data_IF_882346529425
#
_entry.id   IF_882346529425
#
_cell.length_a   1.000
_cell.length_b   1.000
_cell.length_c   1.000
_cell.angle_alpha   90.00
_cell.angle_beta   90.00
_cell.angle_gamma   90.00
#
_symmetry.space_group_name_H-M   'P 1'
#
loop_
_entity.id
_entity.type
_entity.pdbx_description
1 polymer ?
#
# COMPACT_ATOMS: atom_id res chain seq x y z
N UNK A 1 -16.69 2.23 -6.36
CA UNK A 1 -15.68 2.23 -5.16
C UNK A 1 -14.35 2.03 -4.97
N UNK A 2 -13.84 3.59 -4.87
CA UNK A 2 -12.68 4.08 -4.98
C UNK A 2 -11.79 3.90 -3.58
N UNK A 3 -12.70 3.84 -2.43
CA UNK A 3 -12.34 3.39 -1.29
C UNK A 3 -11.59 1.81 -0.85
N UNK A 4 -12.71 0.95 -1.82
CA UNK A 4 -12.10 -0.39 -1.33
C UNK A 4 -10.18 -0.30 -2.29
N UNK A 5 -10.14 0.30 -3.46
CA UNK A 5 -8.73 0.39 -4.14
C UNK A 5 -8.05 0.68 -3.12
N UNK A 6 -8.04 1.62 -2.26
CA UNK A 6 -6.87 2.09 -0.98
C UNK A 6 -6.98 0.81 0.04
N UNK A 7 -7.59 -0.02 0.10
CA UNK A 7 -7.46 -1.22 1.01
C UNK A 7 -5.77 -1.67 1.06
N UNK A 8 -5.01 -2.13 2.14
CA UNK A 8 -3.58 -1.82 1.92
C UNK A 8 -2.93 -0.35 2.41
N UNK A 9 -3.43 0.65 1.83
CA UNK A 9 -2.67 1.73 2.24
C UNK A 9 -3.24 2.74 2.78
N UNK A 10 -4.00 2.21 3.91
CA UNK A 10 -4.71 3.35 4.94
C UNK A 10 -3.83 4.30 5.32
N UNK A 11 -2.57 3.86 5.87
CA UNK A 11 -1.73 5.08 6.67
C UNK A 11 -1.15 6.24 5.66
N UNK A 12 -1.74 5.80 4.45
CA UNK A 12 -0.51 6.89 3.39
C UNK A 12 -1.98 7.75 2.96
N UNK A 13 -3.35 8.03 3.45
CA UNK A 13 -4.43 8.40 3.08
C UNK A 13 -4.13 10.05 4.32
N UNK A 14 -3.99 10.56 3.60
CA UNK A 14 -4.60 12.35 4.02
C UNK A 14 -5.55 12.68 3.30
N UNK A 15 -6.78 13.52 4.46
CA UNK A 15 -8.01 13.81 3.89
C UNK A 15 -7.53 15.68 4.80
N UNK A 16 -8.37 16.06 3.57
CA UNK A 16 -8.28 17.73 3.19
C UNK A 16 -9.89 17.92 3.13
N UNK A 17 -10.48 18.65 4.69
CA UNK A 17 -11.74 19.07 4.67
C UNK A 17 -11.60 20.69 3.96
N UNK A 18 -11.98 20.75 2.94
CA UNK A 18 -11.84 22.10 2.51
C UNK A 18 -12.71 22.85 2.43
N UNK A 19 -12.54 24.64 2.46
CA UNK A 19 -13.81 25.48 2.83
C UNK A 19 -14.19 25.20 4.25
N UNK A 20 -13.58 25.14 5.12
CA UNK A 20 -13.99 25.11 6.56
C UNK A 20 -14.44 26.74 6.60
N UNK A 21 -13.90 27.73 6.54
CA UNK A 21 -14.40 28.90 6.66
C UNK A 21 -16.13 29.39 6.60
N UNK A 22 -16.72 28.84 5.90
CA UNK A 22 -17.62 28.46 5.26
C UNK A 22 -18.69 28.54 6.32
N UNK A 23 -18.70 27.40 7.31
CA UNK A 23 -19.16 26.54 8.62
C UNK A 23 -18.89 27.78 9.98
N UNK A 24 -20.24 27.36 10.55
CA UNK A 24 -19.65 27.74 11.99
C UNK A 24 -18.77 26.46 13.10
N UNK A 25 -18.65 26.95 13.97
CA UNK A 25 -17.21 25.62 14.63
C UNK A 25 -18.13 24.50 14.78
N UNK A 26 -19.62 24.77 15.45
CA UNK A 26 -20.27 23.47 15.77
C UNK A 26 -20.93 22.72 14.48
N UNK A 27 -21.41 23.49 13.45
CA UNK A 27 -21.32 22.43 12.28
C UNK A 27 -20.31 21.46 11.75
N UNK A 28 -19.36 22.53 11.56
CA UNK A 28 -17.58 21.90 11.07
C UNK A 28 -17.07 20.59 11.73
N UNK A 29 -17.65 20.36 13.80
CA UNK A 29 -17.53 19.64 14.50
C UNK A 29 -18.56 17.98 13.54
N UNK A 30 -19.91 18.58 13.56
CA UNK A 30 -20.55 17.51 12.82
C UNK A 30 -20.80 16.97 11.98
N UNK A 31 -19.89 17.64 10.55
CA UNK A 31 -19.25 17.25 9.12
C UNK A 31 -17.90 16.36 9.69
N UNK A 32 -17.24 16.95 10.58
CA UNK A 32 -16.03 16.04 10.83
C UNK A 32 -16.60 14.83 11.65
N UNK A 33 -17.34 14.70 12.23
CA UNK A 33 -17.70 13.39 12.57
C UNK A 33 -18.58 12.66 11.65
N UNK A 34 -19.72 13.17 10.63
CA UNK A 34 -19.96 12.57 9.92
C UNK A 34 -18.68 11.68 8.72
N UNK A 35 -18.30 12.22 8.07
CA UNK A 35 -16.75 12.32 7.39
C UNK A 35 -16.40 10.76 8.16
N UNK A 36 -16.12 10.97 9.24
CA UNK A 36 -15.63 9.12 9.96
C UNK A 36 -16.60 8.43 10.58
N UNK A 37 -18.22 9.00 10.43
CA UNK A 37 -18.81 7.57 10.30
C UNK A 37 -19.20 6.99 9.15
N UNK A 38 -19.10 7.75 7.91
CA UNK A 38 -19.22 7.33 6.31
C UNK A 38 -18.34 6.16 6.32
N UNK A 39 -17.10 6.56 6.80
CA UNK A 39 -15.41 6.60 6.50
C UNK A 39 -15.20 4.99 7.56
N UNK A 40 -16.18 4.87 8.74
CA UNK A 40 -16.18 3.86 9.13
C UNK A 40 -15.56 2.15 8.84
N UNK A 41 -16.63 1.99 8.16
CA UNK A 41 -16.84 0.73 6.94
C UNK A 41 -15.95 0.09 6.07
N UNK A 42 -15.07 1.44 5.82
CA UNK A 42 -13.89 1.20 4.88
C UNK A 42 -12.71 1.20 5.47
N UNK A 43 -12.47 2.03 6.59
CA UNK A 43 -11.04 2.33 7.13
C UNK A 43 -11.01 0.86 8.61
N UNK A 44 -10.26 -0.24 7.84
CA UNK A 44 -9.73 -1.34 9.08
C UNK A 44 -8.42 -1.06 9.34
N UNK A 45 -8.14 -0.19 9.95
CA UNK A 45 -6.99 0.18 10.97
C UNK A 45 -7.37 0.56 11.97
N UNK A 46 -6.24 0.83 13.13
CA UNK A 46 -6.40 0.99 14.94
C UNK A 46 -6.50 2.69 14.61
N UNK A 47 -5.19 3.32 13.46
CA UNK A 47 -5.96 4.98 13.65
C UNK A 47 -6.12 5.82 12.90
N UNK A 48 -6.85 6.48 12.85
CA UNK A 48 -7.74 6.55 12.16
C UNK A 48 -7.01 7.76 10.70
N UNK A 49 -7.48 7.88 9.45
CA UNK A 49 -6.12 8.95 8.87
C UNK A 49 -6.11 10.70 9.24
N UNK A 50 -5.26 10.90 8.98
CA UNK A 50 -5.05 12.18 9.37
C UNK A 50 -6.18 13.39 8.46
N UNK A 51 -6.53 14.17 9.02
CA UNK A 51 -7.51 14.98 8.42
C UNK A 51 -7.06 16.76 8.58
N UNK A 52 -6.58 17.80 7.59
CA UNK A 52 -6.21 18.83 7.33
C UNK A 52 -7.75 19.56 7.25
N UNK A 53 -7.70 20.30 8.36
CA UNK A 53 -9.27 21.49 8.71
C UNK A 53 -8.32 22.80 8.26
N UNK A 54 -8.98 23.26 7.12
CA UNK A 54 -8.78 24.61 6.73
C UNK A 54 -9.45 25.05 5.35
N UNK A 55 -9.32 26.40 4.84
CA UNK A 55 -9.66 27.10 3.57
C UNK A 55 -8.58 26.88 2.72
N UNK A 56 -8.24 26.15 1.89
CA UNK A 56 -6.93 26.15 1.06
C UNK A 56 -7.14 26.89 -0.19
N UNK A 57 -6.90 28.30 -0.22
CA UNK A 57 -7.08 29.23 -0.94
C UNK A 57 -6.79 30.88 -0.64
N UNK A 58 -6.20 31.34 -1.77
CA UNK A 58 -5.50 32.94 -1.18
C UNK A 58 -6.04 33.65 -0.42
N UNK A 59 -7.58 33.41 -0.59
CA UNK A 59 -8.75 34.85 0.22
C UNK A 59 -8.50 34.32 1.61
N UNK A 60 -8.77 35.92 2.70
CA UNK A 60 -8.82 35.75 3.63
C UNK A 60 -9.86 35.03 4.20
N UNK A 61 -9.88 34.46 5.59
CA UNK A 61 -10.49 33.93 6.00
C UNK A 61 -11.66 34.62 6.04
N UNK A 62 -12.99 34.02 6.40
CA UNK A 62 -14.17 34.41 6.69
C UNK A 62 -13.76 35.07 8.81
N UNK A 63 -14.55 36.03 8.69
CA UNK A 63 -14.28 37.07 10.11
C UNK A 63 -14.50 36.58 11.57
N UNK A 64 -15.30 35.38 11.34
CA UNK A 64 -15.75 34.80 12.52
C UNK A 64 -15.34 33.32 12.69
N UNK A 65 -14.28 32.86 11.72
CA UNK A 65 -13.36 31.67 11.92
C UNK A 65 -12.40 31.63 12.71
N UNK A 66 -11.84 30.08 13.21
CA UNK A 66 -10.63 30.09 14.00
C UNK A 66 -9.61 29.75 12.87
N UNK A 67 -9.12 31.13 12.52
CA UNK A 67 -7.74 31.89 12.13
C UNK A 67 -6.80 30.77 12.27
N UNK A 68 -6.39 31.01 13.54
CA UNK A 68 -5.13 30.46 14.06
C UNK A 68 -5.36 29.23 13.86
N UNK A 69 -6.26 28.25 14.00
CA UNK A 69 -6.42 26.62 14.09
C UNK A 69 -6.13 26.35 12.22
N UNK A 70 -7.44 27.49 11.18
CA UNK A 70 -7.22 27.17 9.97
C UNK A 70 -5.36 27.23 9.53
N UNK A 71 -4.67 28.01 9.97
CA UNK A 71 -3.42 28.42 9.83
C UNK A 71 -2.17 27.31 10.01
N UNK A 72 -2.21 26.59 11.26
CA UNK A 72 -1.54 25.44 11.91
C UNK A 72 -1.81 24.21 11.02
N UNK A 73 -3.25 23.98 10.70
CA UNK A 73 -3.55 22.93 9.84
C UNK A 73 -2.93 22.87 8.17
N UNK A 74 -2.98 24.24 7.23
CA UNK A 74 -2.40 24.29 6.52
C UNK A 74 -0.96 24.39 6.12
N UNK A 75 -0.53 24.73 7.49
CA UNK A 75 1.51 24.66 7.76
C UNK A 75 1.41 23.10 7.83
N UNK A 76 0.73 23.07 9.04
CA UNK A 76 1.02 20.96 8.86
C UNK A 76 1.01 19.92 7.54
N UNK A 77 0.25 20.87 6.85
CA UNK A 77 -0.09 19.88 5.48
C UNK A 77 0.92 20.23 4.99
N UNK A 78 1.45 21.42 4.58
CA UNK A 78 2.64 21.61 3.75
C UNK A 78 4.31 21.23 4.31
N UNK A 79 3.74 20.76 5.75
CA UNK A 79 4.91 20.02 6.49
C UNK A 79 5.48 18.71 6.15
N UNK A 80 4.19 17.48 6.19
CA UNK A 80 3.29 16.55 5.82
C UNK A 80 4.07 16.14 4.79
N UNK A 81 3.47 17.31 3.79
CA UNK A 81 3.98 17.00 2.02
C UNK A 81 5.31 17.12 1.80
N UNK A 82 5.95 17.84 2.85
CA UNK A 82 7.21 18.46 2.35
C UNK A 82 7.99 16.99 3.06
N UNK A 83 7.76 16.15 4.12
CA UNK A 83 8.28 15.16 4.46
C UNK A 83 8.16 13.88 3.48
N UNK A 84 7.38 14.07 2.57
CA UNK A 84 6.54 12.96 1.71
C UNK A 84 7.66 13.05 0.57
N UNK A 85 8.26 14.41 0.06
CA UNK A 85 9.35 14.49 -0.69
C UNK A 85 10.52 14.01 -0.40
N UNK A 86 10.77 14.79 0.42
CA UNK A 86 12.33 14.09 1.40
C UNK A 86 12.43 12.52 1.33
N UNK A 87 11.23 11.95 1.81
CA UNK A 87 11.44 10.78 1.69
C UNK A 87 10.87 9.84 0.72
N UNK A 88 10.56 10.75 -0.37
CA UNK A 88 10.41 10.18 -2.14
C UNK A 88 11.21 8.86 -1.99
N UNK A 89 12.90 8.17 -1.72
CA UNK A 89 13.32 7.48 -2.15
C UNK A 89 13.28 6.32 -1.48
N UNK A 90 13.29 6.62 -0.32
CA UNK A 90 12.58 5.21 0.72
C UNK A 90 11.19 5.14 0.28
N UNK A 91 10.23 6.01 0.33
CA UNK A 91 8.87 5.43 -0.15
C UNK A 91 9.11 4.74 -1.41
N UNK A 92 9.90 4.67 -2.11
CA UNK A 92 10.00 4.27 -3.67
C UNK A 92 10.52 3.00 -3.27
N UNK A 93 11.54 2.63 -2.28
CA UNK A 93 12.36 1.60 -2.21
C UNK A 93 11.14 0.78 -1.48
N UNK A 94 10.02 0.95 -0.62
CA UNK A 94 9.35 0.51 0.40
C UNK A 94 8.55 -0.05 -0.63
N UNK A 95 7.92 0.29 -1.76
CA UNK A 95 6.80 0.70 -2.62
C UNK A 95 7.51 -0.98 -3.42
N UNK A 96 9.06 -0.92 -4.05
CA UNK A 96 9.34 -2.22 -4.88
C UNK A 96 9.22 -3.31 -4.10
N UNK A 97 9.95 -2.95 -2.66
CA UNK A 97 9.88 -4.47 -1.73
C UNK A 97 8.21 -4.86 -2.10
N UNK A 98 7.30 -4.10 -1.48
CA UNK A 98 5.96 -4.81 -1.66
C UNK A 98 5.69 -5.38 -2.95
N UNK A 99 6.30 -4.39 -4.10
CA UNK A 99 6.15 -5.08 -5.21
C UNK A 99 6.77 -6.71 -5.47
N UNK A 100 7.72 -6.61 -4.81
CA UNK A 100 8.77 -7.91 -4.92
C UNK A 100 7.77 -8.78 -4.43
N UNK A 101 7.68 -9.10 -3.14
CA UNK A 101 6.70 -9.61 -2.02
C UNK A 101 5.20 -10.12 -3.24
N UNK A 102 4.88 -9.48 -3.25
CA UNK A 102 3.39 -9.82 -4.01
C UNK A 102 3.74 -10.50 -5.44
N UNK A 103 4.92 -10.15 -6.40
CA UNK A 103 5.39 -11.21 -7.13
C UNK A 103 5.83 -12.70 -7.07
N UNK A 104 6.36 -12.76 -5.90
CA UNK A 104 7.06 -13.75 -5.04
C UNK A 104 6.12 -14.73 -4.52
N UNK A 105 5.07 -14.40 -3.71
CA UNK A 105 3.63 -15.04 -3.92
C UNK A 105 3.14 -15.60 -4.75
N UNK A 106 2.64 -14.64 -6.07
CA UNK A 106 2.58 -15.02 -6.96
C UNK A 106 2.58 -16.31 -7.50
N UNK A 107 4.37 -16.00 -7.81
CA UNK A 107 4.77 -17.04 -8.37
C UNK A 107 4.68 -18.40 -7.88
N UNK A 108 4.91 -18.27 -6.55
CA UNK A 108 4.73 -19.45 -5.44
C UNK A 108 3.13 -20.11 -5.91
N UNK A 109 1.94 -19.31 -5.64
CA UNK A 109 0.76 -19.83 -5.60
C UNK A 109 0.46 -20.46 -7.32
N UNK A 110 0.91 -19.82 -8.50
CA UNK A 110 0.70 -20.74 -9.57
C UNK A 110 1.87 -21.45 -9.59
N UNK A 111 2.71 -21.97 -9.31
CA UNK A 111 3.38 -23.00 -9.31
C UNK A 111 2.59 -24.21 -8.32
N UNK A 112 2.32 -23.67 -7.43
CA UNK A 112 1.16 -24.86 -6.23
C UNK A 112 0.30 -25.36 -7.25
N UNK A 113 -0.52 -24.44 -8.35
CA UNK A 113 -1.96 -24.82 -8.91
C UNK A 113 -1.13 -25.49 -10.00
N UNK A 114 -0.02 -25.39 -10.80
CA UNK A 114 0.52 -26.41 -11.97
C UNK A 114 1.13 -27.96 -11.23
N UNK A 115 1.45 -27.36 -10.44
CA UNK A 115 2.03 -29.04 -9.36
C UNK A 115 0.79 -30.01 -8.91
N UNK A 116 -0.35 -29.22 -8.61
CA UNK A 116 -1.36 -30.10 -8.04
C UNK A 116 -2.04 -30.73 -9.45
N UNK A 117 -2.22 -28.90 -10.55
CA UNK A 117 -2.69 -29.90 -10.93
C UNK A 117 -2.28 -31.25 -12.32
N UNK A 118 -0.25 -31.11 -12.38
CA UNK A 118 -0.01 -32.66 -12.77
C UNK A 118 -0.16 -33.36 -11.58
N UNK A 119 -0.01 -33.41 -9.97
CA UNK A 119 -0.50 -34.12 -9.34
C UNK A 119 -1.25 -34.96 -9.43
N UNK A 120 -2.71 -34.08 -9.92
CA UNK A 120 -4.19 -34.72 -10.24
C UNK A 120 -4.47 -35.45 -11.45
N UNK A 121 -3.82 -35.27 -13.03
CA UNK A 121 -3.72 -35.23 -14.04
C UNK A 121 -3.09 -37.14 -14.07
N UNK A 122 -4.12 -37.83 -14.55
CA UNK A 122 -4.45 -39.67 -14.56
C UNK A 122 -4.59 -39.44 -15.89
N UNK A 123 -3.99 -40.70 -16.60
CA UNK A 123 -3.98 -41.38 -17.92
C UNK A 123 -5.28 -40.97 -18.40
N UNK A 124 -6.99 -40.74 -17.61
CA UNK A 124 -8.04 -41.48 -18.40
C UNK A 124 -8.60 -39.64 -17.46
N UNK A 125 -7.97 -38.86 -17.06
CA UNK A 125 -8.49 -37.61 -16.60
C UNK A 125 -9.02 -36.68 -17.64
N UNK A 126 -9.83 -35.57 -17.35
CA UNK A 126 -10.01 -34.85 -18.55
C UNK A 126 -9.82 -33.59 -17.89
N UNK A 127 -8.55 -33.41 -18.11
CA UNK A 127 -7.85 -31.66 -18.12
C UNK A 127 -8.43 -30.87 -17.59
N UNK A 128 -9.81 -30.25 -18.47
CA UNK A 128 -10.63 -29.13 -17.96
C UNK A 128 -11.57 -29.30 -16.70
N UNK A 129 -11.84 -30.69 -16.12
CA UNK A 129 -12.77 -31.04 -15.28
C UNK A 129 -11.90 -31.19 -14.42
N UNK A 130 -10.49 -31.87 -14.19
CA UNK A 130 -9.54 -31.64 -13.07
C UNK A 130 -9.07 -30.34 -12.72
N UNK A 131 -8.72 -29.64 -13.45
CA UNK A 131 -8.03 -28.20 -13.37
C UNK A 131 -9.51 -26.77 -12.60
N UNK A 132 -10.81 -27.23 -12.97
CA UNK A 132 -11.72 -26.58 -12.78
C UNK A 132 -12.31 -27.23 -11.30
N UNK A 133 -12.11 -28.00 -10.79
CA UNK A 133 -12.18 -29.16 -9.82
C UNK A 133 -11.21 -28.02 -8.61
N UNK A 134 -9.91 -28.19 -8.97
CA UNK A 134 -8.65 -27.39 -8.15
C UNK A 134 -8.81 -26.38 -8.29
N UNK A 135 -9.35 -25.30 -8.93
CA UNK A 135 -9.96 -23.50 -9.02
C UNK A 135 -10.88 -23.27 -7.83
N UNK A 136 -12.34 -24.14 -8.36
CA UNK A 136 -13.11 -23.52 -7.83
C UNK A 136 -13.36 -24.15 -6.14
N UNK A 137 -12.51 -24.86 -6.03
CA UNK A 137 -11.95 -25.58 -4.35
C UNK A 137 -10.52 -25.70 -3.81
N UNK A 138 -9.83 -24.41 -3.83
CA UNK A 138 -7.95 -24.67 -3.69
C UNK A 138 -8.13 -24.72 -2.20
N UNK A 139 -8.64 -24.93 -1.07
CA UNK A 139 -8.50 -25.54 -0.03
C UNK A 139 -8.76 -26.58 0.19
N UNK A 140 -9.89 -27.50 -0.34
CA UNK A 140 -9.42 -29.46 -0.78
C UNK A 140 -8.00 -29.65 -0.99
N UNK A 141 -7.15 -28.74 -1.91
CA UNK A 141 -5.62 -29.00 -2.14
C UNK A 141 -4.68 -28.11 -1.62
N UNK A 142 -4.91 -27.93 -0.28
CA UNK A 142 -4.15 -26.99 0.49
C UNK A 142 -3.46 -25.83 -0.56
N UNK A 143 -3.95 -25.69 -1.21
CA UNK A 143 -3.15 -24.21 -2.15
C UNK A 143 -2.76 -23.45 -1.61
N UNK A 144 -3.72 -22.39 -1.05
CA UNK A 144 -3.06 -21.38 0.22
C UNK A 144 -2.16 -21.41 1.16
N UNK A 145 -2.88 -22.68 2.09
CA UNK A 145 -2.03 -22.95 3.07
C UNK A 145 -0.78 -23.43 3.02
N UNK A 146 -0.41 -23.84 2.00
CA UNK A 146 0.70 -24.62 1.27
C UNK A 146 2.04 -23.20 1.48
N UNK A 147 1.33 -22.22 0.81
CA UNK A 147 2.11 -20.82 0.50
C UNK A 147 2.46 -20.62 2.38
N UNK A 148 0.92 -20.51 2.76
CA UNK A 148 1.45 -19.71 4.30
C UNK A 148 2.30 -20.45 5.26
N UNK A 149 2.48 -21.63 5.00
CA UNK A 149 3.72 -22.65 5.87
C UNK A 149 5.22 -21.96 5.18
N UNK A 150 4.84 -21.27 4.52
CA UNK A 150 6.42 -20.97 3.98
C UNK A 150 6.88 -19.58 4.54
N UNK A 151 8.33 -19.32 5.11
CA UNK A 151 8.80 -18.44 5.51
C UNK A 151 8.19 -17.15 5.15
N UNK A 152 8.02 -15.91 5.32
CA UNK A 152 8.24 -14.19 5.32
C UNK A 152 7.18 -14.00 4.12
N UNK A 153 5.20 -15.07 4.71
CA UNK A 153 4.63 -14.69 4.20
C UNK A 153 3.64 -14.60 5.13
N UNK A 154 2.58 -13.60 4.70
CA UNK A 154 1.43 -13.13 5.84
C UNK A 154 0.63 -13.09 5.08
N UNK A 155 -0.78 -13.92 6.15
CA UNK A 155 -2.47 -13.74 4.75
C UNK A 155 -2.68 -12.65 4.28
N UNK A 156 -2.38 -11.56 5.50
CA UNK A 156 -2.74 -10.10 4.69
C UNK A 156 -2.31 -10.31 3.23
N UNK A 157 -1.17 -10.28 2.76
CA UNK A 157 -0.27 -10.34 1.43
C UNK A 157 -1.16 -11.83 0.55
N UNK A 158 -1.85 -12.55 1.09
CA UNK A 158 -2.64 -13.71 -0.16
C UNK A 158 -3.56 -12.76 -0.68
N UNK A 159 -3.86 -13.06 -2.17
CA UNK A 159 -4.97 -12.76 -2.99
C UNK A 159 -6.47 -13.45 -2.62
N UNK A 160 -7.30 -12.99 -2.72
CA UNK A 160 -8.88 -14.02 -2.61
C UNK A 160 -8.48 -14.85 -3.80
N UNK A 161 -9.29 -15.73 -3.30
CA UNK A 161 -9.48 -17.20 -3.97
C UNK A 161 -9.87 -17.03 -5.25
N UNK A 162 -11.46 -15.98 -5.34
CA UNK A 162 -11.58 -15.70 -6.61
C UNK A 162 -10.66 -15.02 -7.74
N UNK A 163 -9.30 -14.33 -7.19
CA UNK A 163 -8.87 -13.94 -8.02
C UNK A 163 -7.64 -14.64 -8.83
N UNK A 164 -7.85 -15.99 -8.41
CA UNK A 164 -7.12 -17.25 -9.36
C UNK A 164 -8.22 -18.11 -10.16
N UNK A 165 -9.27 -17.56 -10.38
CA UNK A 165 -10.40 -18.47 -10.83
C UNK A 165 -10.67 -16.90 -12.14
N UNK A 166 -10.59 -16.14 -11.80
CA UNK A 166 -10.57 -15.22 -12.72
C UNK A 166 -8.81 -15.12 -13.70
N UNK A 167 -7.92 -15.16 -13.13
CA UNK A 167 -6.46 -15.16 -13.62
C UNK A 167 -6.65 -16.83 -14.53
N UNK A 168 -7.15 -17.69 -14.11
CA UNK A 168 -6.96 -18.73 -15.09
C UNK A 168 -8.12 -18.98 -16.02
N UNK A 169 -8.91 -18.21 -15.76
CA UNK A 169 -9.86 -18.23 -16.76
C UNK A 169 -9.49 -17.37 -18.17
N UNK A 170 -8.68 -16.81 -18.12
CA UNK A 170 -7.64 -16.05 -19.06
C UNK A 170 -6.63 -16.87 -19.54
N UNK A 171 -5.96 -16.91 -18.12
CA UNK A 171 -4.29 -18.22 -18.66
C UNK A 171 -4.47 -19.11 -18.25
N UNK A 172 -4.47 -20.21 -19.25
CA UNK A 172 -5.01 -21.72 -19.40
C UNK A 172 -4.03 -22.21 -18.43
N UNK A 173 -3.57 -23.28 -17.40
CA UNK A 173 -2.45 -24.10 -16.98
C UNK A 173 -1.37 -24.28 -17.50
N UNK A 174 -2.08 -25.08 -18.47
CA UNK A 174 -1.38 -25.78 -19.65
C UNK A 174 -0.33 -24.98 -20.01
N UNK A 175 -0.34 -23.46 -20.23
CA UNK A 175 1.10 -22.79 -20.57
C UNK A 175 1.97 -22.06 -19.44
N UNK A 176 1.71 -22.58 -18.47
CA UNK A 176 2.65 -22.61 -17.49
C UNK A 176 3.75 -23.67 -16.99
N UNK A 177 4.97 -23.19 -16.63
CA UNK A 177 5.86 -24.08 -16.44
C UNK A 177 6.20 -24.38 -14.57
N UNK A 178 6.49 -25.50 -14.17
CA UNK A 178 7.04 -25.11 -13.11
C UNK A 178 8.33 -24.11 -12.62
N UNK A 179 8.64 -23.48 -11.41
CA UNK A 179 9.63 -22.38 -10.89
C UNK A 179 10.92 -23.25 -10.96
N UNK A 180 10.55 -24.89 -11.13
CA UNK A 180 11.46 -25.35 -10.93
C UNK A 180 12.50 -25.22 -12.63
N UNK A 181 11.35 -25.64 -13.79
CA UNK A 181 12.17 -25.35 -14.46
C UNK A 181 12.44 -23.80 -15.20
N UNK A 182 12.67 -22.65 -14.56
CA UNK A 182 12.93 -21.22 -14.34
C UNK A 182 14.64 -21.20 -13.79
N UNK A 183 15.32 -22.74 -13.12
CA UNK A 183 16.11 -22.12 -12.34
C UNK A 183 17.14 -22.66 -13.60
N UNK A 184 18.15 -22.03 -13.42
CA UNK A 184 19.52 -22.43 -14.67
C UNK A 184 20.61 -22.97 -13.32
N UNK A 185 21.51 -23.68 -13.62
CA UNK A 185 22.40 -24.41 -13.08
C UNK A 185 23.48 -23.71 -12.67
N UNK A 186 24.43 -22.71 -13.51
CA UNK A 186 24.98 -21.42 -13.32
C UNK A 186 24.34 -20.42 -12.40
N UNK A 187 23.28 -20.35 -12.81
CA UNK A 187 22.71 -18.62 -12.45
C UNK A 187 21.17 -18.64 -11.52
N UNK A 188 21.57 -19.81 -11.04
CA UNK A 188 20.57 -19.66 -9.66
C UNK A 188 19.05 -19.96 -9.97
N UNK A 189 18.33 -19.68 -9.03
CA UNK A 189 16.61 -20.10 -9.15
C UNK A 189 15.96 -18.10 -8.95
N UNK A 190 15.33 -17.74 -10.39
CA UNK A 190 14.51 -16.77 -9.87
C UNK A 190 14.12 -16.45 -9.00
N UNK A 191 13.05 -17.24 -8.16
CA UNK A 191 12.90 -17.20 -6.81
C UNK A 191 13.77 -16.81 -5.80
N UNK A 192 14.90 -17.14 -5.81
CA UNK A 192 16.29 -16.95 -4.60
C UNK A 192 16.20 -15.18 -4.75
N UNK A 193 16.74 -15.00 -6.34
CA UNK A 193 17.12 -13.83 -6.63
C UNK A 193 15.94 -12.75 -6.14
N UNK A 194 14.57 -12.88 -6.65
CA UNK A 194 13.66 -12.17 -5.89
C UNK A 194 13.52 -11.90 -4.57
N UNK A 195 14.13 -12.99 -3.61
CA UNK A 195 13.87 -12.88 -2.36
C UNK A 195 15.16 -12.81 -1.50
N UNK A 196 16.67 -12.70 -2.24
CA UNK A 196 17.38 -11.81 -1.63
C UNK A 196 17.69 -10.47 -2.02
N UNK A 197 16.70 -10.36 -2.89
CA UNK A 197 16.24 -8.56 -3.36
C UNK A 197 14.87 -8.35 -2.32
N UNK A 198 14.41 -8.65 -1.86
CA UNK A 198 13.70 -8.73 -0.91
C UNK A 198 14.24 -8.32 0.82
N UNK A 199 15.12 -9.24 0.93
CA UNK A 199 15.30 -9.20 2.51
C UNK A 199 16.77 -8.62 2.67
N UNK A 200 17.58 -8.66 1.66
CA UNK A 200 19.02 -7.73 1.54
C UNK A 200 19.32 -6.87 1.06
N UNK A 201 18.93 -6.50 -0.31
CA UNK A 201 19.53 -5.37 -1.20
C UNK A 201 18.58 -4.29 -1.26
N UNK A 202 17.31 -4.16 -0.46
CA UNK A 202 15.86 -3.32 -1.24
C UNK A 202 16.17 -2.80 0.28
N UNK A 203 16.52 -3.70 1.80
CA UNK A 203 16.41 -2.82 2.82
C UNK A 203 17.90 -1.61 3.33
N UNK A 204 19.18 -2.91 2.12
CA UNK A 204 20.70 -1.85 2.25
C UNK A 204 20.57 -1.11 1.30
N UNK A 205 19.86 -0.51 0.50
CA UNK A 205 19.81 0.79 -0.39
C UNK A 205 19.19 1.86 0.54
N UNK A 206 18.34 1.48 1.43
CA UNK A 206 17.54 2.69 2.30
C UNK A 206 19.04 2.86 3.52
N UNK A 207 19.93 2.15 4.03
CA UNK A 207 21.06 3.10 4.24
C UNK A 207 22.01 3.97 3.63
N UNK A 208 22.48 3.46 2.41
CA UNK A 208 22.97 3.99 1.37
C UNK A 208 22.58 5.93 1.13
N UNK A 209 20.87 5.75 1.10
CA UNK A 209 20.29 6.61 0.59
C UNK A 209 20.46 7.77 2.20
N UNK A 210 20.20 7.33 3.58
CA UNK A 210 20.15 7.60 4.64
C UNK A 210 22.05 8.17 4.82
N UNK A 211 23.03 7.81 4.56
CA UNK A 211 24.18 8.78 4.35
C UNK A 211 24.37 9.52 3.74
N UNK A 212 23.54 10.03 2.95
CA UNK A 212 23.39 11.02 1.81
C UNK A 212 22.82 11.75 2.23
N UNK A 213 22.16 11.85 3.54
CA UNK A 213 21.19 13.00 4.60
C UNK A 213 22.40 13.95 5.10
N UNK A 214 23.17 14.46 4.83
CA UNK A 214 23.62 14.98 5.82
C UNK A 214 22.82 15.58 6.79
N UNK A 215 23.43 15.71 8.16
CA UNK A 215 22.41 16.30 9.74
C UNK A 215 22.27 18.03 9.20
N UNK A 216 21.80 18.03 8.44
CA UNK A 216 21.32 19.79 7.86
C UNK A 216 20.39 20.11 8.29
N UNK A 217 19.95 20.68 9.39
CA UNK A 217 19.05 21.81 10.03
C UNK A 217 17.29 20.59 10.62
N UNK A 218 17.82 20.45 11.78
CA UNK A 218 16.23 20.79 12.20
C UNK A 218 15.40 21.13 11.32
N UNK A 219 13.60 20.88 10.82
CA UNK A 219 12.93 21.34 10.18
C UNK A 219 12.72 22.87 11.08
N UNK A 220 13.19 22.85 12.34
CA UNK A 220 12.97 23.84 12.93
C UNK A 220 13.85 25.29 12.59
N UNK A 221 14.41 24.91 12.28
CA UNK A 221 15.68 25.85 11.87
C UNK A 221 15.64 26.45 10.42
N UNK A 222 15.07 25.98 9.54
CA UNK A 222 14.30 26.18 8.05
C UNK A 222 13.01 26.92 7.81
N UNK A 223 12.07 26.41 9.03
CA UNK A 223 10.98 26.71 9.12
C UNK A 223 10.24 28.49 10.13
N UNK A 224 11.86 28.47 10.80
CA UNK A 224 11.53 29.75 11.58
C UNK A 224 10.19 29.78 12.35
N UNK A 225 10.82 28.93 13.55
CA UNK A 225 9.55 29.06 14.96
C UNK A 225 9.84 30.16 15.68
N UNK A 226 9.12 31.25 15.28
CA UNK A 226 8.80 31.90 15.75
C UNK A 226 7.85 31.78 16.56
N UNK A 227 6.74 32.65 17.79
CA UNK A 227 5.82 32.67 18.26
C UNK A 227 4.98 32.78 17.47
N UNK A 228 4.57 33.13 16.36
CA UNK A 228 3.61 32.55 15.69
C UNK A 228 3.73 32.02 14.06
N UNK A 229 3.26 30.95 14.27
CA UNK A 229 3.05 30.32 13.04
C UNK A 229 2.47 30.81 11.96
N UNK A 230 3.80 31.52 11.13
CA UNK A 230 3.51 31.83 9.06
C UNK A 230 3.58 31.07 8.38
N UNK A 231 2.61 30.91 7.42
CA UNK A 231 2.71 30.15 6.30
C UNK A 231 3.55 30.84 5.18
N UNK A 232 4.73 30.27 5.08
CA UNK A 232 5.39 30.54 4.01
C UNK A 232 5.12 30.54 2.40
N UNK A 233 4.05 30.21 2.15
CA UNK A 233 3.81 29.55 0.90
C UNK A 233 2.51 30.46 0.28
N UNK A 234 2.13 31.37 1.38
CA UNK A 234 0.75 32.11 0.88
C UNK A 234 1.71 33.22 0.60
N UNK A 235 1.42 33.92 -0.53
CA UNK A 235 1.58 34.95 -1.33
C UNK A 235 0.50 35.95 -0.68
N UNK A 236 1.10 37.64 -0.07
CA UNK A 236 0.19 38.25 0.18
C UNK A 236 -0.32 38.71 -1.03
#
# INVERSE_FOLDING_TARGET
>A
MLFRQLKGRESQIRIILNKADNLATQDLMRVYGALFWSLAPLINVTEPPRVYVSSFWPYDYAPDTSRDLFKREEISLLEDLNQVIENRMENKVAFIRQHGIRVRIHGLLVDRYVQTFKEKMSYFSDPELVFKEIVDDPDKFYIFKSILAKTNISKFDLPNRDAYRDFFGVNPVTNFKPLTAQCSYMGGCLLEKIEKAITNELPALLSSINSGKQPGLTSCEATGCGEKPKNRYRKN
#
